data_IF_269193240716
#
_entry.id   IF_269193240716
#
_cell.length_a   1.000
_cell.length_b   1.000
_cell.length_c   1.000
_cell.angle_alpha   90.00
_cell.angle_beta   90.00
_cell.angle_gamma   90.00
#
_symmetry.space_group_name_H-M   'P 1'
#
loop_
_entity.id
_entity.type
_entity.pdbx_description
1 polymer ?
#
# COMPACT_ATOMS: atom_id res chain seq x y z
N UNK A 1 1.07 -22.34 26.73
CA UNK A 1 0.66 -22.65 25.14
C UNK A 1 2.20 -23.86 24.33
N UNK A 2 1.78 -24.63 23.79
CA UNK A 2 3.02 -25.23 23.38
C UNK A 2 3.59 -24.65 22.22
N UNK A 3 4.84 -24.46 22.08
CA UNK A 3 5.41 -23.63 20.89
C UNK A 3 5.29 -23.86 19.63
N UNK A 4 4.87 -24.99 19.21
CA UNK A 4 4.13 -25.87 17.99
C UNK A 4 2.57 -25.02 17.50
N UNK A 5 1.61 -25.21 18.73
CA UNK A 5 0.64 -24.42 18.03
C UNK A 5 0.63 -23.18 18.08
N UNK A 6 1.56 -22.11 19.03
CA UNK A 6 1.55 -21.09 18.67
C UNK A 6 2.75 -20.69 17.37
N UNK A 7 3.16 -21.40 16.85
CA UNK A 7 3.90 -21.12 15.57
C UNK A 7 2.58 -21.71 14.15
N UNK A 8 1.93 -22.96 14.77
CA UNK A 8 1.16 -23.17 13.29
C UNK A 8 -0.38 -23.10 13.52
N UNK A 9 -1.10 -22.93 14.69
CA UNK A 9 -2.60 -22.42 15.02
C UNK A 9 -2.31 -20.63 15.05
N UNK A 10 -2.80 -20.18 13.80
CA UNK A 10 -2.87 -18.63 14.12
C UNK A 10 -4.03 -17.83 13.31
N UNK A 11 -5.19 -17.34 14.40
CA UNK A 11 -6.33 -17.68 13.69
C UNK A 11 -7.34 -17.89 14.74
N UNK A 12 -8.89 -17.60 14.21
CA UNK A 12 -9.97 -18.37 15.42
C UNK A 12 -10.30 -20.03 14.52
N UNK A 13 -10.57 -20.56 15.18
CA UNK A 13 -11.16 -21.71 14.72
C UNK A 13 -13.06 -21.23 14.60
N UNK A 14 -13.25 -21.70 13.09
CA UNK A 14 -14.54 -21.51 12.64
C UNK A 14 -15.34 -22.69 12.49
N UNK A 15 -16.19 -23.61 12.98
CA UNK A 15 -16.77 -24.34 12.42
C UNK A 15 -17.08 -24.77 10.98
N UNK A 16 -16.25 -25.41 10.24
CA UNK A 16 -16.44 -26.03 8.70
C UNK A 16 -15.22 -25.39 8.28
N UNK A 17 -14.39 -24.97 9.22
CA UNK A 17 -13.06 -24.92 8.32
C UNK A 17 -11.93 -25.78 8.97
N UNK A 18 -11.05 -26.67 8.18
CA UNK A 18 -10.09 -27.14 8.83
C UNK A 18 -9.03 -26.53 9.47
N UNK A 19 -8.52 -25.10 9.00
CA UNK A 19 -7.54 -24.65 9.65
C UNK A 19 -8.00 -23.70 9.96
N UNK A 20 -6.92 -22.73 11.25
CA UNK A 20 -7.31 -21.66 11.81
C UNK A 20 -7.76 -20.18 10.57
N UNK A 21 -8.82 -19.35 10.78
CA UNK A 21 -8.88 -18.45 9.63
C UNK A 21 -8.95 -17.03 10.02
N UNK A 22 -9.12 -16.18 10.00
CA UNK A 22 -8.99 -14.32 10.20
C UNK A 22 -10.31 -14.14 8.39
N UNK A 23 -10.88 -13.15 9.39
CA UNK A 23 -11.60 -12.37 8.38
C UNK A 23 -10.87 -11.34 7.64
N UNK A 24 -11.41 -11.36 6.34
CA UNK A 24 -10.46 -10.65 5.25
C UNK A 24 -11.02 -9.53 5.17
N UNK A 25 -12.03 -9.90 5.21
CA UNK A 25 -13.12 -8.39 5.56
C UNK A 25 -12.33 -7.22 6.71
N UNK A 26 -11.58 -7.45 8.17
CA UNK A 26 -11.48 -6.72 8.78
C UNK A 26 -10.04 -6.77 8.76
N UNK A 27 -9.55 -7.91 8.01
CA UNK A 27 -8.14 -7.23 7.63
C UNK A 27 -7.99 -6.30 6.51
N UNK A 28 -8.61 -5.84 5.86
CA UNK A 28 -8.82 -5.17 4.75
C UNK A 28 -9.07 -3.66 5.44
N UNK A 29 -10.21 -3.82 5.96
CA UNK A 29 -10.30 -2.19 6.37
C UNK A 29 -9.52 -1.81 7.28
N UNK A 30 -8.46 -2.67 8.27
CA UNK A 30 -7.73 -2.25 9.02
C UNK A 30 -6.52 -1.81 8.20
N UNK A 31 -6.42 -2.07 7.45
CA UNK A 31 -5.14 -1.90 6.00
C UNK A 31 -5.54 -0.39 5.46
N UNK A 32 -6.78 -0.26 5.23
CA UNK A 32 -7.57 0.71 5.03
C UNK A 32 -7.52 1.83 6.22
N UNK A 33 -7.96 1.65 7.05
CA UNK A 33 -7.73 2.55 8.33
C UNK A 33 -5.83 2.92 8.26
N UNK A 34 -4.86 2.40 8.62
CA UNK A 34 -3.70 2.26 8.45
C UNK A 34 -2.90 2.78 7.45
N UNK A 35 -3.43 2.50 6.17
CA UNK A 35 -2.91 3.52 4.75
C UNK A 35 -3.43 4.67 4.71
N UNK A 36 -4.62 5.17 5.51
CA UNK A 36 -5.28 6.21 5.21
C UNK A 36 -4.37 7.10 6.19
N UNK A 37 -4.37 7.00 7.58
CA UNK A 37 -3.62 7.41 8.71
C UNK A 37 -1.92 7.95 7.74
N UNK A 38 -1.42 6.56 7.30
CA UNK A 38 -0.15 6.82 6.96
C UNK A 38 -0.15 8.15 6.18
N UNK A 39 -1.12 8.06 4.74
CA UNK A 39 -1.19 8.60 4.16
C UNK A 39 -1.14 10.70 4.66
N UNK A 40 -1.95 10.66 5.65
CA UNK A 40 -2.29 11.65 6.25
C UNK A 40 -0.87 12.12 6.85
N UNK A 41 -0.26 11.69 7.71
CA UNK A 41 1.22 11.54 8.36
C UNK A 41 2.46 12.22 7.04
N UNK A 42 1.97 11.66 6.05
CA UNK A 42 3.23 11.64 4.93
C UNK A 42 2.50 13.11 4.44
N UNK A 43 1.35 13.73 4.62
CA UNK A 43 1.07 14.83 3.84
C UNK A 43 1.66 16.30 5.47
N UNK A 44 0.75 15.61 6.40
CA UNK A 44 1.28 16.39 7.73
C UNK A 44 2.69 16.47 8.05
N UNK A 45 3.55 15.59 7.96
CA UNK A 45 4.73 15.28 8.42
C UNK A 45 5.52 16.34 7.10
N UNK A 46 5.50 16.00 5.46
CA UNK A 46 6.47 17.03 5.16
C UNK A 46 5.87 17.82 4.44
N UNK A 47 4.62 18.08 4.58
CA UNK A 47 4.03 19.31 3.97
C UNK A 47 4.10 20.33 4.90
N UNK A 48 3.80 19.99 6.14
CA UNK A 48 4.20 21.33 7.61
C UNK A 48 4.93 21.06 8.59
N UNK A 49 6.33 19.87 8.25
CA UNK A 49 7.29 19.18 8.82
C UNK A 49 6.95 19.19 10.91
N UNK A 50 5.85 19.03 10.69
CA UNK A 50 5.14 18.17 12.18
C UNK A 50 6.03 16.86 12.06
N UNK A 51 7.22 16.82 12.56
CA UNK A 51 7.86 15.75 13.08
C UNK A 51 7.42 14.69 14.36
N UNK A 52 6.21 15.35 14.91
CA UNK A 52 5.92 14.19 16.12
C UNK A 52 4.82 13.56 15.75
N UNK A 53 3.95 13.85 14.68
CA UNK A 53 2.96 13.19 14.20
C UNK A 53 3.39 11.46 13.44
N UNK A 54 4.75 12.01 12.94
CA UNK A 54 5.12 10.35 12.17
C UNK A 54 6.12 9.98 12.82
N UNK A 55 6.21 10.16 14.07
CA UNK A 55 6.96 9.57 15.19
C UNK A 55 6.22 8.91 16.39
N UNK A 56 5.20 9.19 16.53
CA UNK A 56 3.66 8.82 16.84
C UNK A 56 3.09 7.58 16.04
N UNK A 57 2.95 7.90 14.69
CA UNK A 57 2.25 6.82 13.84
C UNK A 57 3.31 5.76 13.47
N UNK A 58 4.27 5.63 13.27
CA UNK A 58 5.72 4.88 13.14
C UNK A 58 5.85 4.33 14.49
N UNK A 59 5.36 4.49 15.80
CA UNK A 59 5.78 4.29 16.84
C UNK A 59 4.27 3.02 16.97
N UNK A 60 3.05 3.28 16.89
CA UNK A 60 1.90 3.03 16.83
C UNK A 60 1.74 1.78 15.97
N UNK A 61 2.47 1.93 13.93
CA UNK A 61 2.37 1.17 13.35
C UNK A 61 3.31 0.02 13.73
N UNK A 62 4.46 0.00 14.67
CA UNK A 62 5.16 -0.93 15.12
C UNK A 62 4.66 -1.69 15.94
N UNK A 63 3.77 -1.14 16.81
CA UNK A 63 3.25 -1.86 17.99
C UNK A 63 2.16 -3.01 17.11
N UNK A 64 0.85 -2.48 16.41
CA UNK A 64 0.14 -2.87 15.63
C UNK A 64 0.64 -3.85 15.00
N UNK A 65 1.79 -3.74 14.12
CA UNK A 65 2.29 -5.05 13.74
C UNK A 65 3.07 -6.27 14.30
N UNK A 66 3.68 -5.58 15.45
CA UNK A 66 3.85 -6.66 16.74
C UNK A 66 2.96 -7.38 17.33
N UNK A 67 1.79 -6.69 17.68
CA UNK A 67 0.45 -7.08 18.29
C UNK A 67 -0.13 -8.31 17.37
N UNK A 68 -0.02 -7.79 15.79
CA UNK A 68 -0.60 -8.79 14.59
C UNK A 68 -0.10 -10.15 15.29
N UNK A 69 1.64 -9.70 15.03
CA UNK A 69 2.40 -11.22 14.72
C UNK A 69 1.99 -12.29 16.37
N UNK A 70 1.78 -11.96 17.27
CA UNK A 70 1.64 -12.71 18.32
C UNK A 70 0.21 -13.36 17.91
N UNK A 71 -1.52 -11.96 17.60
CA UNK A 71 -2.24 -12.64 17.90
C UNK A 71 -2.87 -11.35 17.44
N UNK A 72 -3.69 -12.03 16.51
CA UNK A 72 -4.59 -11.03 15.75
C UNK A 72 -5.68 -10.38 16.34
N UNK A 73 -6.12 -10.85 17.60
CA UNK A 73 -7.27 -10.49 18.12
C UNK A 73 -6.53 -9.01 19.17
N UNK A 74 -5.50 -9.16 19.11
CA UNK A 74 -5.36 -8.05 20.16
C UNK A 74 -4.72 -6.79 19.33
N UNK A 75 -4.87 -6.60 18.27
CA UNK A 75 -3.99 -5.33 17.18
C UNK A 75 -5.29 -4.72 17.30
N UNK A 76 -4.81 -3.30 17.59
CA UNK A 76 -6.04 -2.39 17.47
C UNK A 76 -6.42 -2.11 16.57
N UNK A 77 -5.46 -1.68 15.28
CA UNK A 77 -6.58 -1.99 13.72
C UNK A 77 -7.11 -3.05 13.42
N UNK A 78 -6.80 -3.98 13.86
CA UNK A 78 -7.53 -5.63 13.52
C UNK A 78 -8.97 -4.96 14.13
N UNK A 79 -9.28 -4.34 15.16
CA UNK A 79 -10.42 -4.10 16.24
C UNK A 79 -10.83 -3.33 16.14
N UNK A 80 -10.44 -2.17 15.56
CA UNK A 80 -11.14 -1.01 14.30
C UNK A 80 -11.87 -1.53 13.00
N UNK A 81 -10.92 -2.54 12.67
CA UNK A 81 -11.41 -2.95 11.14
C UNK A 81 -12.53 -3.80 11.85
N UNK A 82 -12.66 -4.82 12.51
CA UNK A 82 -13.53 -5.38 12.92
C UNK A 82 -14.96 -4.70 13.62
N UNK A 83 -14.54 -3.60 14.28
CA UNK A 83 -15.58 -2.76 14.51
C UNK A 83 -16.54 -2.13 13.39
N UNK A 84 -15.47 -1.59 12.30
CA UNK A 84 -16.15 -1.03 11.30
C UNK A 84 -17.24 -2.42 10.25
N UNK A 85 -16.16 -3.22 10.08
CA UNK A 85 -17.37 -4.67 9.31
C UNK A 85 -18.20 -5.53 9.91
N UNK A 86 -18.26 -5.66 11.51
CA UNK A 86 -19.48 -6.19 12.28
C UNK A 86 -20.26 -6.84 11.13
N UNK A 87 -21.03 -5.83 10.58
CA UNK A 87 -22.62 -5.92 10.28
C UNK A 87 -22.29 -7.15 9.07
N UNK A 88 -21.08 -7.41 8.20
CA UNK A 88 -21.24 -7.96 6.83
C UNK A 88 -21.03 -9.21 7.22
N UNK A 89 -21.03 -10.12 5.99
CA UNK A 89 -20.87 -11.34 6.23
C UNK A 89 -19.48 -11.49 6.03
N UNK A 90 -18.90 -12.24 7.05
CA UNK A 90 -17.28 -12.23 7.23
C UNK A 90 -16.96 -13.64 6.21
N UNK A 91 -15.21 -13.13 5.84
CA UNK A 91 -14.45 -14.07 4.31
C UNK A 91 -13.86 -14.22 5.13
N UNK A 92 -13.46 -15.30 5.31
CA UNK A 92 -12.43 -16.37 5.72
C UNK A 92 -11.46 -16.65 5.12
N UNK A 93 -10.05 -16.39 5.41
CA UNK A 93 -8.78 -16.56 4.99
C UNK A 93 -7.81 -17.71 6.11
N UNK A 94 -7.11 -18.14 5.27
CA UNK A 94 -5.95 -19.06 6.46
C UNK A 94 -5.32 -18.48 7.02
N UNK A 95 -5.16 -18.41 8.13
CA UNK A 95 -4.81 -17.44 9.03
C UNK A 95 -2.73 -17.23 8.98
N UNK A 96 -2.65 -18.76 8.73
CA UNK A 96 -0.96 -19.14 8.20
C UNK A 96 -0.34 -17.84 7.41
N UNK A 97 -1.09 -17.70 6.36
CA UNK A 97 -0.24 -16.85 4.89
C UNK A 97 -0.49 -15.36 5.59
N UNK A 98 -1.51 -14.71 6.34
CA UNK A 98 -1.85 -13.72 6.90
C UNK A 98 -0.51 -13.01 8.15
N UNK A 99 -0.51 -14.03 8.48
CA UNK A 99 0.87 -14.21 9.84
C UNK A 99 1.79 -13.97 8.84
N UNK A 100 2.44 -14.56 7.91
CA UNK A 100 3.45 -14.09 7.00
C UNK A 100 3.65 -13.14 6.58
N UNK A 101 2.39 -12.74 6.19
CA UNK A 101 2.22 -10.96 5.28
C UNK A 101 3.09 -9.90 6.68
N UNK A 102 2.01 -10.09 7.56
CA UNK A 102 2.50 -9.34 8.49
C UNK A 102 3.71 -9.23 8.73
N UNK A 103 4.39 -10.27 8.96
CA UNK A 103 5.83 -10.41 9.82
C UNK A 103 6.21 -9.59 8.44
N UNK A 104 6.21 -9.50 7.40
CA UNK A 104 6.95 -9.02 6.66
C UNK A 104 6.82 -7.25 6.54
N UNK A 105 5.42 -6.90 6.48
CA UNK A 105 5.08 -5.69 7.28
C UNK A 105 5.86 -5.47 8.33
N UNK A 106 5.87 -6.31 9.99
CA UNK A 106 6.82 -5.97 10.82
C UNK A 106 8.37 -5.91 10.92
N UNK A 107 8.74 -6.21 10.06
CA UNK A 107 10.34 -6.43 9.24
C UNK A 107 10.76 -5.13 8.59
N UNK A 108 9.62 -4.75 8.06
CA UNK A 108 9.86 -3.49 7.00
C UNK A 108 9.59 -2.18 8.25
N UNK A 109 8.79 -2.63 8.90
CA UNK A 109 8.48 -1.15 10.14
C UNK A 109 10.01 -0.87 10.91
N UNK A 110 10.72 -2.03 11.46
CA UNK A 110 12.06 -2.03 11.68
C UNK A 110 13.16 -0.94 11.79
N UNK A 111 13.40 -0.67 10.63
CA UNK A 111 13.90 0.28 9.58
C UNK A 111 13.80 1.68 10.02
N UNK A 112 12.28 1.42 9.65
CA UNK A 112 11.37 2.93 9.71
C UNK A 112 11.28 3.26 11.22
N UNK A 113 11.65 3.01 12.28
CA UNK A 113 11.20 2.76 13.58
C UNK A 113 12.62 3.61 13.73
N UNK A 114 13.91 2.81 13.50
CA UNK A 114 15.37 3.52 13.35
C UNK A 114 15.39 4.60 12.95
N UNK A 115 15.00 5.04 11.58
CA UNK A 115 15.39 5.82 10.75
C UNK A 115 14.34 7.65 10.96
N UNK A 116 13.54 7.33 11.62
CA UNK A 116 12.86 8.08 11.68
C UNK A 116 11.87 8.49 13.40
N UNK A 117 12.04 7.29 14.45
CA UNK A 117 11.56 7.62 15.88
C UNK A 117 12.68 8.01 16.36
N UNK A 118 14.16 6.87 16.25
CA UNK A 118 14.98 7.04 17.48
C UNK A 118 15.96 8.23 16.33
N UNK A 119 16.76 8.25 14.82
CA UNK A 119 17.12 8.85 15.02
C UNK A 119 16.39 9.76 13.51
N UNK A 120 16.38 10.88 13.88
CA UNK A 120 15.29 11.96 12.63
C UNK A 120 16.40 11.80 11.53
N UNK A 121 16.27 11.27 10.45
CA UNK A 121 17.22 11.18 8.94
C UNK A 121 15.69 11.45 7.87
N UNK A 122 15.37 12.39 7.30
CA UNK A 122 14.50 12.23 6.23
C UNK A 122 15.63 12.07 5.17
N UNK A 123 15.44 11.44 4.07
CA UNK A 123 15.76 11.54 2.77
C UNK A 123 15.06 10.61 2.20
N UNK A 124 14.89 11.17 0.59
CA UNK A 124 14.09 10.66 -0.54
C UNK A 124 13.84 8.91 -0.40
N UNK A 125 14.91 8.56 -0.42
CA UNK A 125 15.30 6.99 -0.55
C UNK A 125 14.13 6.29 0.59
N UNK A 126 14.26 6.72 2.31
CA UNK A 126 13.64 6.48 3.47
C UNK A 126 12.37 6.67 3.46
N UNK A 127 11.76 7.48 2.60
CA UNK A 127 10.22 8.17 2.36
C UNK A 127 9.95 6.97 1.08
N UNK A 128 10.55 6.99 0.27
CA UNK A 128 9.81 6.21 -1.10
C UNK A 128 9.44 4.68 -0.62
N UNK A 129 9.85 4.11 0.52
CA UNK A 129 9.85 2.79 1.22
C UNK A 129 8.30 3.39 1.96
N UNK A 130 8.42 4.17 2.36
CA UNK A 130 6.99 4.70 3.22
C UNK A 130 5.87 4.90 2.34
N UNK A 131 5.97 5.39 1.26
CA UNK A 131 4.93 5.37 0.05
C UNK A 131 4.61 4.08 -0.63
N UNK A 132 5.72 3.27 -0.79
CA UNK A 132 5.76 1.95 -1.10
C UNK A 132 4.87 1.06 -0.23
N UNK A 133 4.87 1.03 0.98
CA UNK A 133 4.23 0.53 2.26
C UNK A 133 3.18 0.69 2.36
N UNK A 134 2.68 2.27 2.00
CA UNK A 134 1.14 2.55 1.89
C UNK A 134 0.19 2.30 0.98
N UNK A 135 1.21 2.33 -0.52
CA UNK A 135 0.63 1.39 -1.80
C UNK A 135 0.37 -0.11 -1.58
N UNK A 136 1.11 -0.45 -0.63
CA UNK A 136 1.05 -1.88 -0.94
C UNK A 136 -0.07 -1.99 0.05
N UNK A 137 -1.07 -1.08 1.44
CA UNK A 137 -1.55 -1.50 2.19
C UNK A 137 -3.24 -0.78 1.32
N UNK A 138 -2.67 0.09 0.36
CA UNK A 138 -3.90 0.58 -0.32
C UNK A 138 -4.41 -0.46 -1.49
N UNK A 139 -3.46 -1.78 -2.29
CA UNK A 139 -3.55 -2.40 -3.05
C UNK A 139 -4.69 -3.72 -1.79
N UNK A 140 -3.72 -3.92 -1.07
CA UNK A 140 -4.95 -4.43 0.25
C UNK A 140 -6.12 -4.37 0.19
N UNK A 141 -6.23 -3.02 0.85
CA UNK A 141 -7.98 -2.44 1.61
C UNK A 141 -8.96 -2.29 0.28
N UNK A 142 -8.45 -1.99 -0.97
CA UNK A 142 -9.09 -1.30 -2.35
C UNK A 142 -8.99 -2.67 -3.26
N UNK A 143 -7.90 -3.33 -3.70
CA UNK A 143 -8.21 -4.37 -4.60
C UNK A 143 -8.67 -5.81 -3.57
N UNK A 144 -8.19 -6.47 -2.92
CA UNK A 144 -7.86 -7.79 -1.75
C UNK A 144 -6.99 -8.06 -2.42
N UNK A 145 -5.91 -7.43 -2.86
CA UNK A 145 -4.61 -7.91 -3.37
C UNK A 145 -3.28 -7.49 -2.43
N UNK A 146 -3.67 -8.93 -1.30
CA UNK A 146 -2.12 -9.18 -0.63
C UNK A 146 -0.53 -9.68 -1.20
N UNK A 147 0.27 -8.74 -1.35
CA UNK A 147 1.42 -9.15 -1.64
C UNK A 147 2.43 -10.04 -1.55
N UNK A 148 1.97 -10.09 0.43
CA UNK A 148 2.40 -10.87 1.00
C UNK A 148 1.80 -12.36 0.81
N UNK A 149 0.84 -12.34 0.85
CA UNK A 149 0.21 -13.63 0.89
C UNK A 149 0.58 -14.22 -0.48
N UNK A 150 0.91 -13.48 -1.91
CA UNK A 150 1.23 -13.84 -2.90
C UNK A 150 2.73 -14.55 -2.94
N UNK A 151 3.44 -14.32 -2.20
CA UNK A 151 5.03 -14.66 -1.86
C UNK A 151 4.72 -15.45 -1.18
N UNK A 152 3.80 -15.47 -0.38
CA UNK A 152 3.58 -16.83 0.40
C UNK A 152 3.50 -18.22 0.06
N UNK A 153 2.37 -17.75 -1.04
CA UNK A 153 1.78 -18.90 -2.38
C UNK A 153 3.17 -19.02 -2.92
N UNK A 154 3.87 -18.22 -3.31
CA UNK A 154 5.10 -18.55 -4.02
C UNK A 154 6.53 -19.70 -3.72
N UNK A 155 6.46 -18.94 -2.16
CA UNK A 155 7.33 -19.82 -1.64
C UNK A 155 6.97 -21.76 -1.04
N UNK A 156 5.74 -21.91 -0.75
CA UNK A 156 5.51 -22.67 -0.43
C UNK A 156 4.96 -23.74 -1.34
N UNK A 157 4.41 -23.17 -2.78
CA UNK A 157 4.24 -23.84 -3.84
C UNK A 157 3.00 -24.50 -3.85
N UNK A 158 2.39 -24.82 -2.66
CA UNK A 158 0.94 -25.19 -2.04
C UNK A 158 -0.26 -24.16 -2.37
N UNK A 159 -1.20 -24.35 -2.87
CA UNK A 159 -2.32 -23.26 -2.98
C UNK A 159 -2.96 -23.44 -1.72
N UNK A 160 -2.71 -22.17 -0.98
CA UNK A 160 -2.83 -21.71 0.61
C UNK A 160 -4.73 -22.29 0.78
N UNK A 161 -5.01 -22.89 1.52
CA UNK A 161 -6.37 -23.54 2.13
C UNK A 161 -7.17 -22.28 2.38
N UNK A 162 -8.46 -21.99 1.53
CA UNK A 162 -9.04 -21.11 1.99
C UNK A 162 -8.53 -19.30 1.27
N UNK A 163 -8.51 -19.11 -0.11
CA UNK A 163 -8.20 -17.85 -0.93
C UNK A 163 -8.92 -16.87 -0.61
N UNK A 164 -7.88 -15.83 -0.47
CA UNK A 164 -8.93 -13.98 0.01
C UNK A 164 -9.60 -14.05 -1.71
N UNK A 165 -11.07 -13.67 -1.41
CA UNK A 165 -12.06 -13.60 -2.85
C UNK A 165 -12.29 -14.56 -3.24
N UNK A 166 -11.90 -16.20 -2.37
CA UNK A 166 -12.71 -17.20 -3.26
C UNK A 166 -11.61 -17.54 -4.73
N UNK A 167 -10.80 -16.87 -5.05
CA UNK A 167 -9.85 -17.45 -6.41
C UNK A 167 -9.10 -18.54 -6.07
N UNK A 168 -9.14 -19.88 -5.27
CA UNK A 168 -8.90 -21.12 -5.35
C UNK A 168 -9.80 -21.80 -5.66
N UNK A 169 -10.58 -21.67 -5.38
CA UNK A 169 -12.27 -21.95 -6.31
C UNK A 169 -11.83 -21.65 -7.68
N UNK A 170 -12.90 -22.50 -8.68
CA UNK A 170 -13.12 -22.07 -9.76
C UNK A 170 -14.11 -21.81 -9.97
N UNK A 171 -14.27 -20.21 -10.25
CA UNK A 171 -15.34 -19.09 -10.05
C UNK A 171 -16.20 -18.87 -11.27
N UNK A 172 -16.64 -19.64 -11.99
CA UNK A 172 -17.38 -18.74 -13.45
C UNK A 172 -17.66 -17.20 -13.16
N UNK A 173 -17.31 -16.62 -13.91
CA UNK A 173 -17.51 -15.00 -14.34
C UNK A 173 -19.04 -14.86 -14.50
N UNK A 174 -19.39 -14.00 -13.51
CA UNK A 174 -20.79 -13.94 -13.62
C UNK A 174 -21.17 -12.98 -15.23
N UNK A 175 -22.45 -13.12 -15.18
CA UNK A 175 -22.98 -12.09 -16.57
C UNK A 175 -22.26 -10.37 -16.27
N UNK A 176 -22.39 -9.67 -14.85
CA UNK A 176 -22.69 -9.06 -14.26
C UNK A 176 -21.00 -8.42 -14.54
N UNK A 177 -19.83 -9.29 -14.43
CA UNK A 177 -18.41 -9.26 -14.54
C UNK A 177 -17.94 -9.21 -15.97
N UNK A 178 -18.87 -9.68 -17.10
CA UNK A 178 -18.11 -9.64 -18.53
C UNK A 178 -18.79 -8.15 -19.18
N UNK A 179 -17.31 -7.46 -19.87
CA UNK A 179 -17.65 -6.21 -20.49
C UNK A 179 -18.30 -6.62 -21.83
N UNK A 180 -19.57 -5.65 -21.77
CA UNK A 180 -20.06 -5.24 -23.34
C UNK A 180 -18.64 -4.67 -23.85
N UNK A 181 -18.93 -4.73 -25.75
CA UNK A 181 -18.00 -4.01 -26.18
C UNK A 181 -17.75 -2.40 -25.78
N UNK A 182 -19.02 -2.47 -25.65
CA UNK A 182 -19.19 -0.68 -25.60
C UNK A 182 -18.68 -0.22 -24.13
N UNK A 183 -18.86 -1.20 -22.88
CA UNK A 183 -18.20 -0.74 -21.68
C UNK A 183 -17.03 -0.97 -22.30
N UNK A 184 -15.76 -2.08 -23.11
CA UNK A 184 -14.22 -2.21 -23.11
C UNK A 184 -14.01 -0.50 -24.10
N UNK A 185 -14.80 0.12 -24.71
CA UNK A 185 -14.34 1.17 -25.44
C UNK A 185 -14.13 2.31 -24.28
N UNK A 186 -15.33 2.51 -23.24
CA UNK A 186 -15.59 3.20 -22.03
C UNK A 186 -14.12 3.38 -21.21
N UNK A 187 -14.04 2.07 -20.93
CA UNK A 187 -12.59 1.80 -20.14
C UNK A 187 -11.60 2.14 -20.95
N UNK A 188 -11.00 1.59 -21.97
CA UNK A 188 -10.02 2.02 -22.91
C UNK A 188 -10.11 3.51 -22.96
N UNK A 189 -11.34 4.51 -23.42
CA UNK A 189 -10.98 5.76 -23.44
C UNK A 189 -10.63 6.51 -22.02
N UNK A 190 -11.27 6.35 -21.40
CA UNK A 190 -10.57 6.73 -19.04
C UNK A 190 -9.12 6.72 -18.97
N UNK A 191 -8.94 5.25 -19.27
CA UNK A 191 -7.95 4.83 -18.61
C UNK A 191 -6.82 6.14 -19.65
N UNK A 192 -6.93 5.60 -20.90
CA UNK A 192 -6.12 6.87 -22.03
C UNK A 192 -6.44 7.97 -21.97
N UNK A 193 -7.34 8.49 -21.17
CA UNK A 193 -7.66 10.24 -20.96
C UNK A 193 -6.79 10.15 -19.80
N UNK A 194 -7.07 9.29 -18.36
CA UNK A 194 -5.93 9.73 -17.23
C UNK A 194 -4.38 10.11 -17.30
N UNK A 195 -4.28 8.79 -18.59
CA UNK A 195 -2.85 8.62 -18.84
C UNK A 195 -2.41 9.99 -19.27
N UNK A 196 -3.15 10.64 -20.54
CA UNK A 196 -2.77 11.67 -21.14
C UNK A 196 -3.10 13.02 -20.53
N UNK A 197 -3.48 12.83 -19.07
CA UNK A 197 -3.75 13.84 -18.26
C UNK A 197 -2.86 13.97 -17.59
N UNK A 198 -2.19 12.71 -16.99
CA UNK A 198 -0.81 13.07 -16.16
C UNK A 198 -0.20 12.95 -17.17
N UNK A 199 0.19 12.61 -18.09
CA UNK A 199 1.26 13.70 -19.20
C UNK A 199 1.85 14.21 -19.33
N UNK A 200 0.29 15.19 -19.57
CA UNK A 200 0.47 16.66 -19.51
C UNK A 200 0.35 17.58 -18.43
N UNK A 201 0.40 17.27 -17.59
CA UNK A 201 0.55 17.72 -15.63
C UNK A 201 1.42 17.90 -16.12
N UNK A 202 2.50 16.44 -15.75
CA UNK A 202 4.08 16.23 -15.51
C UNK A 202 4.81 17.20 -16.61
N UNK A 203 4.17 16.69 -17.99
CA UNK A 203 4.54 18.08 -19.33
C UNK A 203 5.18 19.37 -18.53
N UNK A 204 3.69 20.07 -18.17
CA UNK A 204 3.37 21.74 -18.01
C UNK A 204 3.70 21.90 -16.94
N UNK A 205 4.39 20.82 -15.76
CA UNK A 205 4.69 21.79 -14.62
C UNK A 205 6.27 21.88 -14.06
N UNK A 206 6.52 23.02 -13.86
CA UNK A 206 8.24 23.03 -13.77
C UNK A 206 8.16 22.03 -12.22
N UNK A 207 9.28 21.03 -12.29
CA UNK A 207 9.36 20.42 -11.48
C UNK A 207 10.07 21.14 -10.21
N UNK A 208 9.98 21.51 -9.13
CA UNK A 208 10.84 21.75 -7.68
C UNK A 208 11.71 20.86 -6.83
N UNK A 209 11.42 19.60 -7.62
CA UNK A 209 12.16 18.14 -6.66
C UNK A 209 13.03 17.66 -7.79
N UNK A 210 13.94 17.36 -7.32
CA UNK A 210 14.73 15.78 -7.88
C UNK A 210 14.16 15.02 -8.45
N UNK A 211 12.89 14.27 -8.06
CA UNK A 211 12.36 13.22 -8.95
C UNK A 211 11.37 13.82 -9.67
N UNK A 212 11.15 15.37 -9.99
CA UNK A 212 10.17 15.83 -10.68
C UNK A 212 10.69 15.93 -11.82
N UNK A 213 12.31 16.66 -11.16
CA UNK A 213 13.09 16.39 -12.70
C UNK A 213 13.35 15.11 -13.40
N UNK A 214 13.53 14.21 -13.00
CA UNK A 214 13.94 13.19 -13.54
C UNK A 214 12.79 13.13 -14.10
N UNK A 215 11.37 12.85 -13.63
CA UNK A 215 10.05 12.55 -14.35
C UNK A 215 9.83 13.45 -15.41
N UNK A 216 10.48 14.78 -15.41
CA UNK A 216 10.46 15.43 -16.55
C UNK A 216 11.28 15.39 -17.84
N UNK A 217 12.82 15.09 -17.61
CA UNK A 217 13.50 14.79 -18.30
C UNK A 217 12.75 13.31 -18.99
N UNK A 218 12.97 12.02 -18.49
CA UNK A 218 11.72 10.80 -19.03
C UNK A 218 10.65 11.53 -19.93
N UNK A 219 9.81 12.46 -19.39
CA UNK A 219 8.58 12.07 -20.17
C UNK A 219 8.57 13.06 -21.56
N UNK A 220 10.22 14.62 -21.90
CA UNK A 220 10.15 15.09 -22.60
C UNK A 220 10.91 14.42 -23.52
N UNK A 221 11.05 14.94 -25.58
CA UNK A 221 11.41 14.21 -26.11
C UNK A 221 13.23 14.97 -26.06
N UNK A 222 13.87 14.76 -26.30
CA UNK A 222 15.59 15.25 -26.37
C UNK A 222 15.29 16.92 -27.13
N UNK A 223 14.99 17.01 -27.88
CA UNK A 223 14.76 18.10 -28.54
C UNK A 223 13.79 19.40 -28.08
N UNK A 224 12.75 18.89 -26.98
CA UNK A 224 11.98 19.89 -26.20
C UNK A 224 12.44 20.11 -25.00
N UNK A 225 13.37 19.14 -24.40
CA UNK A 225 13.90 19.75 -23.12
C UNK A 225 15.53 20.40 -23.50
N UNK A 226 16.18 20.47 -24.78
CA UNK A 226 17.04 21.42 -24.87
C UNK A 226 16.43 22.73 -25.06
N UNK A 227 15.10 22.54 -25.88
CA UNK A 227 14.75 24.34 -26.01
C UNK A 227 13.98 24.60 -24.58
N UNK A 228 14.00 24.13 -23.43
CA UNK A 228 13.38 24.15 -21.83
C UNK A 228 14.43 25.07 -21.12
N UNK A 229 15.71 24.04 -21.69
CA UNK A 229 17.23 24.42 -20.84
C UNK A 229 17.18 25.88 -21.59
N UNK A 230 17.43 25.80 -22.61
CA UNK A 230 17.96 27.23 -23.43
C UNK A 230 17.10 28.35 -23.04
N UNK A 231 15.98 28.40 -23.06
CA UNK A 231 14.76 29.22 -22.60
C UNK A 231 14.55 29.74 -20.58
N UNK A 232 15.43 28.33 -20.22
CA UNK A 232 15.46 29.03 -18.84
C UNK A 232 17.15 29.77 -18.58
N UNK A 233 17.87 29.48 -19.72
CA UNK A 233 19.41 29.87 -19.77
C UNK A 233 19.57 31.44 -20.10
N UNK A 234 18.25 31.65 -21.07
CA UNK A 234 17.98 33.31 -21.62
C UNK A 234 17.38 34.19 -20.33
N UNK A 235 16.43 33.31 -19.53
CA UNK A 235 15.63 34.42 -18.40
C UNK A 235 16.77 34.46 -17.37
N UNK A 236 17.82 33.62 -16.84
CA UNK A 236 18.77 33.33 -16.23
C UNK A 236 19.67 34.85 -16.18
N UNK A 237 20.11 35.00 -17.62
CA UNK A 237 21.21 35.67 -18.59
C UNK A 237 19.91 37.43 -18.27
N UNK A 238 18.74 37.44 -18.80
CA UNK A 238 17.65 38.36 -18.75
C UNK A 238 17.61 38.87 -17.17
N UNK A 239 17.90 38.33 -16.05
CA UNK A 239 17.81 38.54 -14.77
C UNK A 239 18.65 38.56 -14.25
N UNK A 240 20.00 38.53 -14.72
CA UNK A 240 21.17 39.14 -14.02
C UNK A 240 22.04 40.38 -14.57
N UNK A 241 21.27 40.79 -15.99
CA UNK A 241 21.47 42.23 -16.33
C UNK A 241 20.39 43.64 -15.91
N UNK A 242 20.36 43.24 -14.52
CA UNK A 242 19.46 44.07 -13.97
C UNK A 242 20.22 44.89 -12.26
#
# INVERSE_FOLDING_TARGET
MNLKSFLWDYGAKVPGYDVTVINEREARAAAGILGMLGTIVIFVGIGFNHIIVAKVYLTFLFIDFTARMISPTYSPSLMLGKFAVRNQTPEYVGGLQKRFAWTLGWLISLPMVWWFVLHWDITFYKVLVCVLCISLMFLESAFSVCVGCMIYKTIIKEDPQHCPGGVCEIQQKDPIQIFNPIQKIIWLLTVFGLLFGIYLFLAKTESKTFFGEFLHELVLTQDQFQKEKDLIMEREFESDDF
#
